data_IF_736466563966
#
_entry.id   IF_736466563966
#
_cell.length_a   1.000
_cell.length_b   1.000
_cell.length_c   1.000
_cell.angle_alpha   90.00
_cell.angle_beta   90.00
_cell.angle_gamma   90.00
#
_symmetry.space_group_name_H-M   'P 1'
#
loop_
_entity.id
_entity.type
_entity.pdbx_description
1 polymer ?
#
# COMPACT_ATOMS: atom_id res chain seq x y z
N UNK A 1 1.87 -1.88 27.83
CA UNK A 1 0.57 -2.20 26.91
C UNK A 1 1.37 -2.39 25.44
N UNK A 2 0.76 -3.11 24.65
CA UNK A 2 1.22 -3.08 23.28
C UNK A 2 0.25 -2.43 22.52
N UNK A 3 0.45 -1.15 22.14
CA UNK A 3 -0.35 -0.50 21.17
C UNK A 3 -0.06 -1.19 19.85
N UNK A 4 -1.28 -1.94 19.48
CA UNK A 4 -1.42 -2.64 18.54
C UNK A 4 -2.55 -1.65 17.52
N UNK A 5 -1.72 -0.91 16.53
CA UNK A 5 -3.31 -0.25 16.25
C UNK A 5 -4.34 -1.03 15.57
N UNK A 6 -4.94 -0.17 15.86
CA UNK A 6 -6.60 -0.45 14.92
C UNK A 6 -6.51 -0.82 13.82
N UNK A 7 -6.84 -2.47 13.27
CA UNK A 7 -7.09 -2.35 11.94
C UNK A 7 -7.84 -1.55 10.62
N UNK A 8 -6.94 -1.20 9.86
CA UNK A 8 -7.38 0.14 9.16
C UNK A 8 -9.10 -0.62 8.63
N UNK A 9 -9.71 0.42 8.16
CA UNK A 9 -11.26 -0.51 7.73
C UNK A 9 -11.15 -0.60 6.37
N UNK A 10 -11.65 -1.62 5.94
CA UNK A 10 -11.84 -2.11 4.09
C UNK A 10 -12.36 -1.28 3.53
N UNK A 11 -12.30 -0.55 3.06
CA UNK A 11 -12.77 0.18 2.05
C UNK A 11 -12.53 -0.37 0.49
N UNK A 12 -11.82 -1.00 0.26
CA UNK A 12 -11.61 -1.56 -0.96
C UNK A 12 -13.24 -2.70 -1.08
N UNK A 13 -13.84 -3.19 -2.38
CA UNK A 13 -14.38 -3.93 -2.87
C UNK A 13 -14.04 -4.95 -3.43
N UNK A 14 -13.54 -5.97 -2.76
CA UNK A 14 -12.69 -7.32 -3.53
C UNK A 14 -13.73 -7.48 -5.12
N UNK A 15 -13.26 -7.89 -5.87
CA UNK A 15 -13.63 -7.93 -7.33
C UNK A 15 -12.11 -9.24 -8.24
N UNK A 16 -13.28 -10.07 -9.07
CA UNK A 16 -12.69 -10.90 -9.50
C UNK A 16 -12.64 -10.19 -11.52
N UNK A 17 -11.21 -9.41 -12.02
CA UNK A 17 -11.38 -8.83 -13.41
C UNK A 17 -11.92 -9.78 -14.25
N UNK A 18 -12.15 -11.53 -14.48
CA UNK A 18 -13.16 -11.94 -15.02
C UNK A 18 -14.06 -11.71 -15.34
N UNK A 19 -14.78 -11.71 -13.63
CA UNK A 19 -16.28 -12.02 -13.40
C UNK A 19 -16.91 -10.60 -13.78
N UNK A 20 -15.95 -9.28 -14.00
CA UNK A 20 -16.18 -8.26 -13.48
C UNK A 20 -15.39 -7.23 -14.73
N UNK A 21 -15.12 -7.37 -15.77
CA UNK A 21 -14.78 -7.10 -17.29
C UNK A 21 -14.01 -5.78 -16.53
N UNK A 22 -15.41 -5.17 -16.91
CA UNK A 22 -16.10 -3.45 -16.82
C UNK A 22 -15.90 -3.09 -15.64
N UNK A 23 -15.41 -3.35 -14.44
CA UNK A 23 -14.93 -2.77 -13.18
C UNK A 23 -14.48 -1.69 -13.70
N UNK A 24 -15.29 -0.24 -12.77
CA UNK A 24 -14.02 0.84 -13.30
C UNK A 24 -13.52 1.39 -12.04
N UNK A 25 -11.97 1.27 -12.50
CA UNK A 25 -10.94 1.08 -12.21
C UNK A 25 -10.06 2.59 -11.49
N UNK A 26 -10.83 3.47 -11.86
CA UNK A 26 -10.82 5.14 -11.91
C UNK A 26 -11.50 5.37 -10.50
N UNK A 27 -12.69 5.02 -10.49
CA UNK A 27 -14.33 5.57 -9.91
C UNK A 27 -13.96 4.54 -8.73
N UNK A 28 -14.10 3.36 -8.73
CA UNK A 28 -14.31 2.52 -7.36
C UNK A 28 -12.60 2.16 -6.84
N UNK A 29 -12.71 2.02 -5.37
CA UNK A 29 -11.77 1.23 -4.71
C UNK A 29 -11.75 0.08 -4.84
N UNK A 30 -10.87 -0.57 -5.49
CA UNK A 30 -10.81 -2.17 -5.77
C UNK A 30 -10.04 -3.10 -5.43
N UNK A 31 -9.83 -4.12 -4.80
CA UNK A 31 -9.19 -5.20 -4.05
C UNK A 31 -9.37 -6.40 -4.93
N UNK A 32 -7.96 -6.42 -5.60
CA UNK A 32 -8.06 -7.86 -7.01
C UNK A 32 -8.04 -9.22 -6.06
N UNK A 33 -9.42 -9.41 -6.28
CA UNK A 33 -9.52 -11.13 -5.64
C UNK A 33 -9.76 -12.01 -7.04
N UNK A 34 -8.87 -13.39 -7.25
CA UNK A 34 -9.92 -13.56 -8.30
C UNK A 34 -10.99 -15.01 -7.64
N UNK A 35 -12.19 -15.28 -8.11
CA UNK A 35 -12.37 -16.12 -7.44
C UNK A 35 -12.23 -18.11 -7.64
N UNK A 36 -12.86 -19.07 -7.18
CA UNK A 36 -12.29 -20.18 -7.60
C UNK A 36 -11.97 -20.58 -9.25
N UNK A 37 -13.22 -19.95 -9.86
CA UNK A 37 -13.29 -20.64 -10.96
C UNK A 37 -12.02 -19.51 -12.23
N UNK A 38 -11.99 -18.26 -11.98
CA UNK A 38 -10.94 -17.24 -12.82
C UNK A 38 -9.52 -17.58 -11.74
N UNK A 39 -9.35 -18.48 -10.83
CA UNK A 39 -7.76 -18.06 -10.34
C UNK A 39 -6.87 -18.07 -11.68
N UNK A 40 -5.89 -17.53 -11.35
CA UNK A 40 -4.69 -17.47 -12.57
C UNK A 40 -3.99 -19.22 -12.04
N UNK A 41 -3.37 -19.64 -12.68
CA UNK A 41 -2.53 -21.01 -13.21
C UNK A 41 -1.45 -20.26 -12.79
N UNK A 42 -0.78 -20.57 -11.07
CA UNK A 42 0.18 -19.79 -10.56
C UNK A 42 0.94 -21.10 -10.80
N UNK A 43 2.50 -20.59 -10.94
CA UNK A 43 3.89 -21.38 -11.40
C UNK A 43 3.84 -21.87 -12.98
N UNK A 44 3.26 -20.52 -13.24
CA UNK A 44 3.49 -21.27 -14.98
C UNK A 44 4.53 -20.59 -15.86
N UNK A 45 4.99 -20.93 -17.24
CA UNK A 45 5.61 -20.21 -17.60
C UNK A 45 5.96 -18.70 -17.42
N UNK A 46 5.30 -17.81 -17.50
CA UNK A 46 5.66 -16.11 -17.04
C UNK A 46 6.25 -16.12 -16.04
N UNK A 47 5.62 -17.17 -14.43
CA UNK A 47 5.60 -16.82 -13.40
C UNK A 47 7.37 -17.49 -13.47
N UNK A 48 7.90 -18.19 -13.90
CA UNK A 48 9.36 -18.69 -14.20
C UNK A 48 10.08 -17.57 -14.54
N UNK A 49 9.75 -16.42 -15.54
CA UNK A 49 10.17 -15.14 -16.39
C UNK A 49 10.67 -14.88 -14.97
N UNK A 50 9.91 -14.23 -13.92
CA UNK A 50 9.91 -13.14 -12.71
C UNK A 50 11.52 -13.89 -12.31
N UNK A 51 12.55 -13.75 -12.47
CA UNK A 51 13.78 -14.14 -11.71
C UNK A 51 13.62 -12.98 -10.51
N UNK A 52 13.21 -13.01 -9.33
CA UNK A 52 13.65 -12.36 -8.12
C UNK A 52 14.90 -12.15 -7.56
N UNK A 53 15.84 -11.31 -8.15
CA UNK A 53 16.81 -10.79 -8.30
C UNK A 53 16.81 -9.26 -7.53
N UNK A 54 15.26 -9.39 -6.86
CA UNK A 54 14.76 -8.41 -5.86
C UNK A 54 15.53 -8.81 -4.65
N UNK A 55 16.89 -8.61 -4.06
CA UNK A 55 17.17 -8.72 -3.06
C UNK A 55 16.16 -7.75 -1.98
N UNK A 56 15.74 -9.22 -1.30
CA UNK A 56 14.98 -8.73 -0.16
C UNK A 56 16.05 -8.00 1.04
N UNK A 57 15.85 -6.80 1.06
CA UNK A 57 16.09 -5.80 1.55
C UNK A 57 14.55 -5.17 2.02
N UNK A 58 14.32 -6.11 3.42
CA UNK A 58 13.30 -5.35 3.73
C UNK A 58 13.22 -3.98 3.88
N UNK A 59 12.47 -3.61 4.43
CA UNK A 59 12.22 -1.91 5.19
C UNK A 59 12.55 -0.79 4.62
N UNK A 60 12.55 -0.70 3.39
CA UNK A 60 12.46 0.70 2.96
C UNK A 60 11.29 1.09 2.79
N UNK A 61 10.42 0.93 3.88
CA UNK A 61 9.21 2.29 3.97
C UNK A 61 9.06 3.20 3.63
N UNK A 62 8.54 3.67 2.19
CA UNK A 62 8.24 4.86 1.99
C UNK A 62 9.33 5.57 2.17
N UNK A 63 10.44 6.50 2.23
CA UNK A 63 10.77 7.53 2.38
C UNK A 63 10.33 8.05 3.80
N UNK A 64 10.95 7.41 4.37
CA UNK A 64 10.86 8.04 6.31
C UNK A 64 11.85 9.16 6.13
N UNK A 65 12.93 9.05 5.58
CA UNK A 65 13.72 10.67 5.87
C UNK A 65 13.53 11.84 4.97
N UNK A 66 12.53 11.68 3.85
CA UNK A 66 11.89 12.75 3.38
C UNK A 66 10.79 12.71 4.09
N UNK A 67 9.63 12.00 4.90
CA UNK A 67 8.41 12.68 5.43
C UNK A 67 9.14 12.97 6.44
N UNK A 68 10.58 12.31 7.32
CA UNK A 68 10.80 13.37 8.65
C UNK A 68 11.52 14.82 8.48
N UNK A 69 11.97 15.14 6.95
CA UNK A 69 12.07 16.45 6.45
C UNK A 69 10.75 16.97 6.50
N UNK A 70 10.09 16.50 5.57
CA UNK A 70 8.57 17.26 5.69
C UNK A 70 8.08 17.75 7.24
N UNK A 71 8.12 16.50 7.79
CA UNK A 71 7.32 17.21 8.92
C UNK A 71 8.59 18.19 9.98
N UNK A 72 9.32 17.89 9.59
CA UNK A 72 10.47 19.21 10.22
C UNK A 72 9.55 20.23 9.65
N UNK A 73 9.67 20.98 8.41
CA UNK A 73 8.92 22.03 7.81
C UNK A 73 7.57 21.97 8.27
N UNK A 74 6.43 21.40 8.21
CA UNK A 74 5.45 21.46 8.89
C UNK A 74 5.14 21.79 9.84
N UNK A 75 5.82 20.91 10.87
CA UNK A 75 5.64 21.31 12.34
C UNK A 75 6.65 22.59 13.19
N UNK A 76 8.05 22.53 12.55
CA UNK A 76 9.10 23.49 13.24
C UNK A 76 8.36 24.73 13.56
N UNK A 77 7.76 25.45 13.03
CA UNK A 77 7.21 26.99 12.52
C UNK A 77 6.01 26.93 14.02
N UNK A 78 5.83 25.53 14.25
CA UNK A 78 5.02 25.49 16.03
C UNK A 78 5.86 25.63 17.39
N UNK A 79 7.03 25.32 17.43
CA UNK A 79 8.38 25.87 18.14
C UNK A 79 8.80 27.15 18.03
N UNK A 80 8.24 27.77 16.79
CA UNK A 80 9.09 29.16 16.99
C UNK A 80 8.12 30.05 18.15
N UNK A 81 6.67 29.70 17.92
CA UNK A 81 5.41 30.86 18.52
C UNK A 81 5.51 29.91 20.28
N UNK A 82 5.98 29.16 20.33
CA UNK A 82 6.19 29.05 22.06
C UNK A 82 7.25 29.29 22.90
N UNK A 83 8.14 29.62 22.18
CA UNK A 83 9.53 30.64 23.35
C UNK A 83 9.47 31.94 22.83
N UNK A 84 8.37 32.54 22.62
CA UNK A 84 7.62 34.01 22.43
C UNK A 84 7.02 34.39 23.31
N UNK A 85 7.38 33.77 24.86
CA UNK A 85 6.17 34.58 26.56
C UNK A 85 7.14 34.79 27.45
#
# INVERSE_FOLDING_TARGET
MNDIPAETPRVARAYCPACEPDADTLHEILEVQWCNVHMPLREGVDDARVMSDAMLTGSAEAGGDENRRWCDVIHGDSNRHRRGH
#
